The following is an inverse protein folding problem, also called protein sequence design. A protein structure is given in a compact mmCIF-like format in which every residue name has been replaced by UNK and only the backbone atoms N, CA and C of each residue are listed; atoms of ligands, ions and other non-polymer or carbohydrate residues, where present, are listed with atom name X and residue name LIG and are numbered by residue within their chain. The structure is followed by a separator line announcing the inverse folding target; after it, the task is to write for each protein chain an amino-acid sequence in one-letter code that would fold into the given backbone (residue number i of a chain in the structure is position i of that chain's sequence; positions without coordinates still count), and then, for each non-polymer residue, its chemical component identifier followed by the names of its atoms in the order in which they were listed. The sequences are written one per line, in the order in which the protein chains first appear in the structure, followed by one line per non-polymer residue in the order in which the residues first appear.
data_IF_587856817672
#
_entry.id   IF_587856817672
#
_cell.length_a   1.000
_cell.length_b   1.000
_cell.length_c   1.000
_cell.angle_alpha   90.00
_cell.angle_beta   90.00
_cell.angle_gamma   90.00
#
_symmetry.space_group_name_H-M   'P 1'
#
loop_
_entity.id
_entity.type
_entity.pdbx_description
1 polymer ?
#
# COMPACT_ATOMS: atom_id res chain seq x y z
N UNK A 1 7.25 -15.88 0.46
CA UNK A 1 6.76 -14.72 0.53
C UNK A 1 6.52 -13.93 1.28
N UNK A 2 5.95 -12.60 1.54
CA UNK A 2 5.82 -11.79 2.20
C UNK A 2 4.32 -12.23 2.98
N UNK A 3 3.61 -13.28 1.62
CA UNK A 3 2.51 -14.21 2.86
C UNK A 3 2.49 -15.31 3.10
N UNK A 4 4.28 -16.28 3.30
CA UNK A 4 4.89 -16.76 3.84
C UNK A 4 4.93 -16.94 5.01
N UNK A 5 5.22 -16.09 5.66
CA UNK A 5 5.87 -15.17 6.80
C UNK A 5 4.73 -15.97 8.17
N UNK A 6 5.04 -16.56 9.22
CA UNK A 6 4.36 -17.15 10.25
C UNK A 6 3.36 -15.87 10.55
N UNK A 7 3.99 -14.59 10.36
CA UNK A 7 3.30 -13.51 11.19
C UNK A 7 2.68 -12.53 10.56
N UNK A 8 1.00 -12.05 11.15
CA UNK A 8 0.37 -11.51 10.40
C UNK A 8 0.83 -10.10 9.67
N UNK A 9 1.89 -9.45 10.19
CA UNK A 9 2.42 -8.05 9.76
C UNK A 9 4.04 -8.21 9.53
N UNK A 10 4.47 -9.05 8.70
CA UNK A 10 6.14 -9.18 8.56
C UNK A 10 6.90 -7.94 8.71
N UNK A 11 7.88 -7.39 9.52
CA UNK A 11 8.91 -6.20 9.35
C UNK A 11 9.54 -7.04 8.16
N UNK A 12 9.63 -6.06 7.11
CA UNK A 12 10.00 -6.15 5.40
C UNK A 12 11.47 -4.86 5.87
N UNK A 13 12.42 -5.44 4.89
CA UNK A 13 13.45 -4.54 4.43
C UNK A 13 13.26 -3.93 3.38
N UNK A 14 13.98 -2.64 3.35
CA UNK A 14 13.92 -1.75 2.33
C UNK A 14 14.09 -2.42 0.79
N UNK A 15 15.10 -3.22 1.11
CA UNK A 15 15.91 -3.88 -0.58
C UNK A 15 15.01 -4.85 -0.63
N UNK A 16 14.13 -5.38 -0.03
CA UNK A 16 12.94 -6.58 -0.28
C UNK A 16 12.21 -6.26 -1.03
N UNK A 17 11.68 -5.03 -0.52
CA UNK A 17 10.22 -4.05 -0.95
C UNK A 17 10.78 -3.39 -2.66
N UNK A 18 11.87 -2.89 -2.79
CA UNK A 18 12.63 -2.01 -4.06
C UNK A 18 12.76 -3.17 -4.85
N UNK A 19 13.53 -4.61 -4.53
CA UNK A 19 13.33 -5.73 -5.58
C UNK A 19 12.09 -6.65 -5.34
N UNK A 20 11.26 -7.08 -5.18
CA UNK A 20 9.57 -7.15 -5.29
C UNK A 20 8.81 -6.18 -5.73
N UNK A 21 9.36 -5.01 -6.24
CA UNK A 21 8.64 -3.69 -7.20
C UNK A 21 7.27 -3.71 -6.95
N UNK A 22 6.61 -3.04 -5.99
CA UNK A 22 5.13 -2.83 -5.83
C UNK A 22 4.37 -2.49 -7.11
N UNK A 23 3.34 -2.13 -7.16
CA UNK A 23 2.83 -1.97 -8.43
C UNK A 23 1.59 -0.82 -7.61
N UNK A 24 1.55 -0.82 -6.25
CA UNK A 24 0.69 0.11 -5.33
C UNK A 24 1.28 -0.10 -4.28
N UNK A 25 1.27 0.81 -3.25
CA UNK A 25 1.35 1.28 -2.31
C UNK A 25 0.32 1.64 -1.04
N UNK A 26 0.06 1.09 -0.21
CA UNK A 26 -1.06 1.54 0.52
C UNK A 26 -0.93 1.88 2.05
N UNK A 27 -0.81 3.31 2.57
CA UNK A 27 -0.83 3.55 3.96
C UNK A 27 -2.10 3.71 4.80
N UNK A 28 -1.96 2.96 5.96
CA UNK A 28 -2.92 3.43 6.47
C UNK A 28 -2.95 4.26 7.22
N UNK A 29 -3.92 5.38 7.52
CA UNK A 29 -4.08 6.71 8.71
C UNK A 29 -3.63 6.19 10.04
N UNK A 30 -2.74 7.44 9.98
CA UNK A 30 -1.65 7.93 11.36
C UNK A 30 -0.45 6.65 10.88
N UNK A 31 -0.28 6.39 9.97
CA UNK A 31 1.41 6.10 9.40
C UNK A 31 1.96 6.58 8.80
N UNK A 32 3.17 6.71 8.34
CA UNK A 32 4.25 8.01 7.59
C UNK A 32 3.25 8.74 6.51
N UNK A 33 3.25 9.35 5.62
CA UNK A 33 3.02 10.46 5.09
C UNK A 33 3.28 9.72 3.42
N UNK A 34 2.38 10.06 2.09
CA UNK A 34 2.67 10.17 1.31
C UNK A 34 4.30 10.13 0.60
N UNK A 35 4.34 11.44 0.93
CA UNK A 35 5.84 12.35 0.57
C UNK A 35 7.03 11.64 1.46
N UNK A 36 6.76 11.24 2.89
CA UNK A 36 7.53 10.80 3.08
C UNK A 36 8.01 9.35 2.71
N UNK A 37 7.15 8.26 2.43
CA UNK A 37 7.09 7.12 1.62
C UNK A 37 7.99 7.86 0.21
N UNK A 38 7.36 7.99 -0.20
CA UNK A 38 8.53 8.79 -1.74
C UNK A 38 9.59 9.18 -1.97
N UNK A 39 10.05 9.86 -0.62
CA UNK A 39 11.19 10.83 -0.24
C UNK A 39 11.96 9.51 0.49
N UNK A 40 12.22 8.36 0.46
CA UNK A 40 12.91 7.38 0.62
C UNK A 40 13.61 6.64 -0.31
N UNK A 41 15.25 6.76 0.68
CA UNK A 41 16.15 6.49 -0.80
C UNK A 41 15.71 5.01 -1.15
N UNK A 42 16.54 4.72 -2.77
CA UNK A 42 15.90 3.89 -3.66
C UNK A 42 14.62 3.96 -3.69
N UNK A 43 13.64 4.37 -2.86
CA UNK A 43 11.77 4.00 -3.01
C UNK A 43 11.77 4.93 -4.34
N UNK A 44 12.48 5.68 -5.34
CA UNK A 44 12.03 6.45 -6.57
C UNK A 44 12.37 5.70 -7.94
N UNK A 45 12.80 4.29 -7.55
CA UNK A 45 12.94 3.27 -8.49
C UNK A 45 11.60 1.90 -8.69
N UNK A 46 10.77 2.48 -7.40
CA UNK A 46 9.64 1.47 -7.25
C UNK A 46 8.24 1.81 -8.24
N UNK A 47 7.79 0.99 -8.83
CA UNK A 47 6.70 1.35 -9.93
C UNK A 47 5.57 2.10 -9.01
N UNK A 48 5.14 1.69 -8.26
CA UNK A 48 4.08 2.45 -7.34
C UNK A 48 4.90 3.85 -6.69
N UNK A 49 5.72 4.21 -6.99
CA UNK A 49 5.80 5.86 -6.89
C UNK A 49 5.72 6.58 -7.83
N UNK A 50 6.59 5.67 -8.86
CA UNK A 50 7.00 6.55 -10.16
C UNK A 50 5.71 6.75 -10.84
N UNK A 51 4.48 5.91 -10.69
CA UNK A 51 3.04 5.91 -10.88
C UNK A 51 2.12 6.75 -10.53
N UNK A 52 2.58 7.51 -8.86
CA UNK A 52 1.64 8.02 -8.25
C UNK A 52 0.84 7.18 -7.54
N UNK A 53 1.07 5.73 -7.51
CA UNK A 53 -0.18 4.75 -6.52
C UNK A 53 0.66 4.58 -5.57
N UNK A 54 0.50 5.61 -4.68
CA UNK A 54 0.62 5.72 -3.29
C UNK A 54 -0.18 6.11 -2.29
N UNK A 55 -1.26 5.87 -2.34
CA UNK A 55 -2.62 5.67 -1.50
C UNK A 55 -2.25 5.97 0.34
N UNK A 56 -3.54 7.26 0.47
CA UNK A 56 -3.68 6.43 1.67
C UNK A 56 -4.68 6.16 2.68
N UNK A 57 -5.08 5.15 2.98
CA UNK A 57 -6.66 4.64 3.34
C UNK A 57 -7.48 4.93 4.86
N UNK A 58 -8.13 4.89 5.13
CA UNK A 58 -8.75 5.62 6.49
C UNK A 58 -8.77 3.82 7.28
N UNK A 59 -7.80 3.80 8.46
CA UNK A 59 -7.98 2.96 9.53
C UNK A 59 -9.91 2.00 9.20
N UNK A 60 -10.20 2.91 9.34
CA UNK A 60 -11.74 2.91 9.89
C UNK A 60 -12.37 1.96 8.50
N UNK A 61 -11.57 1.96 7.29
CA UNK A 61 -12.05 1.31 5.95
C UNK A 61 -11.34 0.10 5.96
N UNK A 62 -10.09 -0.47 6.40
CA UNK A 62 -9.84 -1.64 6.73
C UNK A 62 -9.69 -2.09 8.23
N UNK A 63 -10.61 -1.71 8.98
CA UNK A 63 -10.34 -2.67 10.05
C UNK A 63 -12.21 -3.13 9.91
N UNK A 64 -12.39 -4.20 11.01
CA UNK A 64 -13.98 -5.39 10.58
C UNK A 64 -14.94 -4.28 11.10
N UNK A 65 -16.11 -3.25 10.71
CA UNK A 65 -16.68 -2.68 11.10
C UNK A 65 -18.19 -3.09 9.50
N UNK A 66 -19.23 -2.65 9.13
CA UNK A 66 -20.16 -2.21 8.29
C UNK A 66 -19.72 -1.49 7.11
N UNK A 67 -18.29 -0.96 7.26
CA UNK A 67 -17.84 0.42 6.16
C UNK A 67 -16.51 -0.67 5.48
N UNK A 68 -16.51 -1.75 5.80
CA UNK A 68 -15.26 -2.81 4.87
C UNK A 68 -15.46 -2.95 3.79
N UNK A 69 -17.26 -2.35 3.33
CA UNK A 69 -17.47 -2.84 1.77
C UNK A 69 -16.82 -1.25 1.23
N UNK A 70 -16.95 -0.23 1.54
CA UNK A 70 -16.35 0.71 0.89
C UNK A 70 -15.34 1.15 1.09
N UNK A 71 -14.09 0.34 2.11
CA UNK A 71 -12.78 0.11 1.63
C UNK A 71 -12.48 -0.75 1.07
N UNK A 72 -13.07 -2.06 0.58
CA UNK A 72 -12.81 -3.12 -0.21
C UNK A 72 -13.56 -2.23 -1.86
N UNK A 73 -14.32 -1.44 -1.62
CA UNK A 73 -14.55 -0.48 -3.29
C UNK A 73 -13.68 0.36 -3.19
N UNK A 74 -12.92 0.98 -2.53
CA UNK A 74 -12.07 2.13 -2.58
C UNK A 74 -10.41 1.44 -3.26
N UNK A 75 -10.30 0.16 -2.48
CA UNK A 75 -9.20 -0.57 -3.46
C UNK A 75 -9.15 -1.51 -4.67
N UNK A 76 -10.65 -1.77 -5.16
CA UNK A 76 -11.17 -2.08 -5.98
C UNK A 76 -10.62 -0.53 -7.25
N UNK A 77 -11.04 0.47 -6.87
CA UNK A 77 -10.75 1.55 -7.42
C UNK A 77 -9.32 1.45 -7.93
N UNK A 78 -8.33 1.50 -6.75
CA UNK A 78 -6.78 2.04 -6.93
C UNK A 78 -6.37 0.62 -8.01
N UNK A 79 -6.43 -0.75 -7.73
CA UNK A 79 -5.92 -1.92 -8.35
C UNK A 79 -6.77 -1.70 -9.70
N UNK A 80 -7.70 -1.77 -10.08
CA UNK A 80 -8.46 -1.91 -11.40
C UNK A 80 -9.49 -0.75 -11.93
N UNK A 81 -8.60 0.56 -12.20
CA UNK A 81 -8.99 1.76 -12.72
C UNK A 81 -9.44 1.54 -13.89
N UNK A 82 -9.01 1.00 -14.81
CA UNK A 82 -9.88 0.16 -16.08
C UNK A 82 -11.50 0.01 -16.03
N UNK A 83 -12.14 -0.30 -14.50
CA UNK A 83 -13.15 -0.84 -14.49
C UNK A 83 -13.84 0.77 -14.25
N UNK A 84 -13.90 1.77 -14.08
CA UNK A 84 -14.64 2.81 -13.92
C UNK A 84 -14.42 3.68 -15.13
#
# INVERSE_FOLDING_TARGET
MAADEPVRYPLLSEEYIIERNPDVIVIVSGGASVDEVKGRAGWQNIKAVQDDRVYTIDTHLVTSNPRIVEGLEQFAKWFHPELW
#
